data_IF_991758137062
#
_entry.id   IF_991758137062
#
_cell.length_a   1.000
_cell.length_b   1.000
_cell.length_c   1.000
_cell.angle_alpha   90.00
_cell.angle_beta   90.00
_cell.angle_gamma   90.00
#
_symmetry.space_group_name_H-M   'P 1'
#
loop_
_entity.id
_entity.type
_entity.pdbx_description
1 polymer ?
#
# COMPACT_ATOMS: atom_id res chain seq x y z
N UNK A 1 13.68 -28.74 -11.12
CA UNK A 1 14.25 -27.03 -10.52
C UNK A 1 14.82 -26.97 -9.45
N UNK A 2 15.72 -26.00 -9.27
CA UNK A 2 16.59 -25.72 -8.08
C UNK A 2 15.51 -24.58 -7.19
N UNK A 3 15.55 -24.71 -6.03
CA UNK A 3 14.77 -24.16 -4.88
C UNK A 3 14.83 -22.72 -5.02
N UNK A 4 15.48 -21.85 -5.42
CA UNK A 4 15.53 -20.38 -5.98
C UNK A 4 14.60 -20.38 -7.76
N UNK A 5 14.48 -21.09 -8.39
CA UNK A 5 14.04 -21.33 -9.74
C UNK A 5 12.36 -21.43 -9.60
N UNK A 6 11.94 -21.95 -8.32
CA UNK A 6 11.23 -22.66 -8.00
C UNK A 6 9.98 -21.13 -7.48
N UNK A 7 10.75 -20.33 -6.64
CA UNK A 7 10.43 -19.46 -6.04
C UNK A 7 10.56 -18.12 -6.86
N UNK A 8 11.41 -18.27 -7.99
CA UNK A 8 11.21 -16.94 -8.94
C UNK A 8 9.88 -17.56 -9.94
N UNK A 9 10.03 -18.37 -10.43
CA UNK A 9 8.53 -18.63 -11.29
C UNK A 9 7.36 -18.67 -10.43
N UNK A 10 7.00 -19.44 -9.41
CA UNK A 10 6.14 -18.93 -8.43
C UNK A 10 5.46 -17.80 -8.13
N UNK A 11 6.72 -16.73 -8.22
CA UNK A 11 6.12 -15.49 -8.26
C UNK A 11 6.02 -14.73 -9.21
N UNK A 12 5.85 -15.22 -10.38
CA UNK A 12 5.85 -14.87 -11.66
C UNK A 12 3.81 -15.11 -11.87
N UNK A 13 3.42 -16.41 -11.06
CA UNK A 13 2.28 -16.67 -11.02
C UNK A 13 1.07 -16.06 -10.82
N UNK A 14 0.45 -15.24 -11.61
CA UNK A 14 -0.27 -14.23 -11.28
C UNK A 14 -1.39 -14.30 -9.97
N UNK A 15 -1.96 -15.27 -9.81
CA UNK A 15 -2.81 -15.68 -8.58
C UNK A 15 -1.94 -15.59 -7.60
N UNK A 16 -0.40 -15.88 -7.64
CA UNK A 16 0.68 -15.88 -6.33
C UNK A 16 1.18 -14.73 -5.69
N UNK A 17 1.24 -13.60 -6.94
CA UNK A 17 1.57 -12.21 -7.40
C UNK A 17 1.42 -11.80 -5.69
N UNK A 18 0.22 -12.45 -5.23
CA UNK A 18 -0.53 -11.57 -4.15
C UNK A 18 -0.58 -12.07 -2.68
N UNK A 19 0.78 -12.81 -2.73
CA UNK A 19 1.34 -13.55 -1.48
C UNK A 19 2.61 -12.81 -1.01
N UNK A 20 2.72 -12.33 0.16
CA UNK A 20 3.77 -12.00 0.75
C UNK A 20 4.99 -12.87 0.55
N UNK A 21 6.14 -12.23 0.25
CA UNK A 21 7.23 -13.25 -0.37
C UNK A 21 7.76 -14.55 0.90
N UNK A 22 7.54 -14.18 2.51
CA UNK A 22 7.60 -15.56 3.06
C UNK A 22 6.76 -16.45 2.98
N UNK A 23 4.87 -16.49 1.90
CA UNK A 23 4.38 -17.11 2.39
C UNK A 23 4.97 -17.90 0.67
N UNK A 24 5.45 -17.35 -0.26
CA UNK A 24 5.65 -17.90 -1.52
C UNK A 24 7.05 -18.70 -0.85
N UNK A 25 7.94 -18.67 -0.22
CA UNK A 25 9.18 -19.33 0.22
C UNK A 25 8.79 -20.66 0.92
N UNK A 26 7.51 -20.47 1.64
CA UNK A 26 6.69 -21.20 2.44
C UNK A 26 6.10 -22.70 1.10
N UNK A 27 5.31 -22.06 0.26
CA UNK A 27 4.45 -22.57 -0.99
C UNK A 27 5.80 -23.59 -2.05
N UNK A 28 7.04 -22.47 -2.04
CA UNK A 28 8.15 -23.33 -2.57
C UNK A 28 8.62 -24.90 -1.89
N UNK A 29 8.74 -24.63 -0.54
CA UNK A 29 9.31 -25.71 0.63
C UNK A 29 7.89 -27.08 0.06
N UNK A 30 7.01 -26.92 -0.29
CA UNK A 30 5.89 -27.79 -0.23
C UNK A 30 5.62 -27.79 -1.79
N UNK A 31 5.68 -27.28 -2.78
CA UNK A 31 5.35 -27.78 -4.33
C UNK A 31 6.68 -28.99 -4.62
N UNK A 32 5.77 -29.76 -5.49
CA UNK A 32 5.95 -31.08 -5.83
C UNK A 32 6.16 -31.03 -7.37
N UNK A 33 7.38 -31.28 -8.23
CA UNK A 33 7.58 -31.21 -9.40
C UNK A 33 6.66 -32.82 -9.91
N UNK A 34 5.76 -32.09 -11.21
CA UNK A 34 5.30 -33.42 -11.90
C UNK A 34 5.62 -33.12 -13.03
N UNK A 35 5.80 -34.25 -13.44
CA UNK A 35 6.33 -34.17 -15.52
C UNK A 35 5.08 -35.16 -16.12
N UNK A 36 4.67 -34.66 -17.29
CA UNK A 36 3.70 -35.95 -17.86
C UNK A 36 4.38 -35.28 -19.01
N UNK A 37 4.21 -36.75 -19.99
CA UNK A 37 4.24 -36.47 -21.41
C UNK A 37 2.85 -36.15 -22.04
N UNK A 38 3.72 -35.98 -23.59
CA UNK A 38 1.78 -35.64 -24.27
C UNK A 38 1.07 -36.39 -24.50
N UNK A 39 -0.37 -36.25 -24.62
CA UNK A 39 -1.23 -36.86 -24.50
C UNK A 39 -1.41 -37.90 -23.02
N UNK A 40 -0.71 -37.40 -22.25
CA UNK A 40 -0.71 -38.03 -20.55
C UNK A 40 -2.08 -37.44 -20.11
N UNK A 41 -2.99 -37.82 -19.27
CA UNK A 41 -3.68 -36.88 -18.33
C UNK A 41 -2.88 -36.55 -17.23
N UNK A 42 -3.44 -35.71 -16.68
CA UNK A 42 -2.14 -35.19 -15.60
C UNK A 42 -3.51 -35.27 -14.22
N UNK A 43 -5.37 -35.82 -14.54
CA UNK A 43 -5.67 -36.23 -13.92
C UNK A 43 -6.60 -37.33 -14.51
N UNK A 44 -6.90 -38.38 -13.74
CA UNK A 44 -7.40 -39.42 -13.79
C UNK A 44 -8.40 -39.52 -12.97
N UNK A 45 -9.82 -39.74 -12.90
CA UNK A 45 -10.85 -40.03 -12.14
C UNK A 45 -10.55 -40.93 -11.13
N UNK A 46 -10.33 -40.97 -9.82
CA UNK A 46 -10.65 -41.79 -9.10
C UNK A 46 -8.77 -42.05 -8.24
N UNK A 47 -8.34 -41.06 -8.34
CA UNK A 47 -6.67 -41.00 -7.74
C UNK A 47 -6.93 -40.25 -6.24
N UNK A 48 -6.30 -40.63 -5.45
CA UNK A 48 -6.85 -40.08 -4.12
C UNK A 48 -5.33 -39.20 -3.82
N UNK A 49 -6.07 -37.43 -3.76
CA UNK A 49 -5.36 -36.45 -3.11
C UNK A 49 -5.91 -35.23 -4.17
N UNK A 50 -6.04 -34.28 -3.20
CA UNK A 50 -6.12 -32.90 -4.26
C UNK A 50 -5.18 -32.46 -4.35
N UNK A 51 -4.81 -31.12 -4.99
CA UNK A 51 -3.91 -30.02 -4.83
C UNK A 51 -4.04 -28.99 -5.88
N UNK A 52 -3.32 -27.93 -6.16
CA UNK A 52 -3.27 -26.71 -6.97
C UNK A 52 -1.89 -27.03 -7.59
N UNK A 53 -2.27 -27.14 -9.10
CA UNK A 53 -1.16 -27.14 -10.61
C UNK A 53 -0.68 -25.68 -10.43
N UNK A 54 0.39 -25.33 -11.05
CA UNK A 54 0.70 -24.84 -11.21
C UNK A 54 1.68 -25.23 -12.77
N UNK A 55 1.78 -24.33 -14.55
CA UNK A 55 2.17 -24.70 -15.45
C UNK A 55 4.05 -24.26 -15.67
N UNK A 56 4.72 -24.95 -15.31
CA UNK A 56 6.35 -24.13 -15.41
C UNK A 56 6.54 -24.11 -17.16
N UNK A 57 6.02 -25.12 -17.58
CA UNK A 57 6.65 -25.38 -18.91
C UNK A 57 5.35 -26.60 -19.57
N UNK A 58 4.98 -26.24 -21.44
CA UNK A 58 4.24 -27.15 -22.34
C UNK A 58 3.08 -26.46 -21.83
N UNK A 59 1.74 -26.82 -22.58
CA UNK A 59 0.78 -27.09 -22.71
C UNK A 59 -0.26 -27.64 -22.60
N UNK A 60 -1.31 -27.36 -21.83
CA UNK A 60 -2.46 -28.66 -21.15
C UNK A 60 -3.85 -27.75 -21.99
N UNK A 61 -4.92 -29.16 -22.05
CA UNK A 61 -5.78 -28.80 -22.77
C UNK A 61 -7.30 -29.33 -22.00
N UNK A 62 -8.20 -28.55 -21.38
CA UNK A 62 -9.48 -28.74 -20.35
C UNK A 62 -10.33 -29.08 -21.57
N UNK A 63 -10.54 -30.29 -20.72
CA UNK A 63 -12.59 -30.43 -21.43
C UNK A 63 -13.40 -30.58 -20.37
N UNK A 64 -13.91 -29.49 -20.36
CA UNK A 64 -15.09 -29.26 -19.46
C UNK A 64 -16.44 -29.48 -20.13
N UNK A 65 -17.27 -30.64 -19.38
CA UNK A 65 -18.84 -31.06 -19.49
C UNK A 65 -19.69 -30.55 -18.74
N UNK A 66 -20.57 -29.97 -18.87
CA UNK A 66 -21.40 -29.20 -18.52
C UNK A 66 -23.31 -30.16 -18.48
N UNK A 67 -23.22 -30.44 -17.30
CA UNK A 67 -24.74 -31.42 -16.78
C UNK A 67 -25.51 -30.44 -17.53
N UNK A 68 -26.29 -30.13 -18.68
CA UNK A 68 -27.28 -29.80 -19.10
C UNK A 68 -27.89 -29.68 -20.65
N UNK A 69 -28.30 -30.63 -21.01
CA UNK A 69 -28.69 -31.47 -23.00
C UNK A 69 -28.89 -30.79 -23.32
N UNK A 70 -27.41 -30.22 -23.74
CA UNK A 70 -26.97 -29.91 -25.01
C UNK A 70 -25.46 -30.01 -25.26
N UNK A 71 -24.49 -31.00 -26.22
CA UNK A 71 -23.15 -31.03 -26.49
C UNK A 71 -22.74 -29.46 -26.82
N UNK A 72 -22.76 -28.70 -25.98
CA UNK A 72 -21.28 -27.97 -26.19
C UNK A 72 -20.32 -27.96 -24.80
N UNK A 73 -19.45 -28.91 -25.58
CA UNK A 73 -17.91 -29.11 -24.72
C UNK A 73 -16.87 -27.71 -25.20
N UNK A 74 -16.46 -27.07 -23.97
CA UNK A 74 -15.54 -25.95 -24.46
C UNK A 74 -13.82 -26.26 -23.82
N UNK A 75 -13.49 -25.87 -24.90
CA UNK A 75 -12.01 -26.75 -24.49
C UNK A 75 -11.21 -25.10 -24.58
N UNK A 76 -10.14 -24.97 -23.22
CA UNK A 76 -9.47 -24.28 -23.03
C UNK A 76 -7.70 -24.73 -23.04
N UNK A 77 -6.85 -24.21 -23.64
CA UNK A 77 -5.48 -23.63 -23.33
C UNK A 77 -5.12 -23.44 -22.36
N UNK A 78 -4.21 -23.95 -21.33
CA UNK A 78 -3.46 -23.26 -20.64
C UNK A 78 -1.89 -23.48 -20.48
N UNK A 79 -1.56 -22.71 -20.64
CA UNK A 79 0.17 -22.04 -21.05
C UNK A 79 0.96 -21.67 -19.41
N UNK A 80 2.48 -21.68 -19.53
CA UNK A 80 3.04 -21.17 -18.45
C UNK A 80 2.34 -20.25 -17.50
N UNK A 81 2.39 -20.50 -16.29
CA UNK A 81 1.72 -19.43 -15.43
C UNK A 81 0.64 -19.66 -15.25
N UNK A 82 -0.01 -20.36 -15.82
CA UNK A 82 -1.59 -20.77 -15.24
C UNK A 82 -1.80 -21.71 -14.86
N UNK A 83 -2.96 -22.16 -13.87
CA UNK A 83 -2.87 -22.45 -12.20
C UNK A 83 -4.64 -23.49 -12.62
N UNK A 84 -4.46 -24.52 -11.82
CA UNK A 84 -5.54 -25.14 -12.07
C UNK A 84 -5.90 -26.16 -10.85
N UNK A 85 -6.91 -26.72 -10.61
CA UNK A 85 -6.96 -27.25 -8.64
C UNK A 85 -7.58 -28.62 -8.90
N UNK A 86 -7.76 -29.54 -8.27
CA UNK A 86 -8.09 -31.04 -8.32
C UNK A 86 -8.85 -30.80 -6.72
N UNK A 87 -10.01 -30.31 -6.88
CA UNK A 87 -11.10 -30.97 -5.85
C UNK A 87 -11.56 -32.26 -6.21
N UNK A 88 -11.87 -33.27 -4.45
CA UNK A 88 -12.50 -34.13 -4.57
C UNK A 88 -14.15 -34.54 -5.00
N UNK A 89 -14.87 -32.94 -5.15
CA UNK A 89 -16.15 -32.67 -5.52
C UNK A 89 -16.61 -32.35 -6.99
N UNK A 90 -15.14 -32.07 -7.80
CA UNK A 90 -15.24 -31.72 -9.10
C UNK A 90 -15.31 -32.94 -9.64
N UNK A 91 -16.59 -33.88 -10.13
CA UNK A 91 -17.16 -34.30 -11.34
C UNK A 91 -16.66 -33.20 -12.76
N UNK A 92 -15.79 -33.42 -13.63
CA UNK A 92 -16.16 -33.03 -14.96
C UNK A 92 -14.72 -31.76 -15.83
N UNK A 93 -13.64 -32.19 -15.23
CA UNK A 93 -12.73 -31.66 -15.80
C UNK A 93 -11.69 -32.56 -15.85
N UNK A 94 -11.52 -33.32 -17.56
CA UNK A 94 -10.13 -33.62 -17.86
C UNK A 94 -9.14 -33.06 -18.63
N UNK A 95 -8.02 -33.11 -17.78
CA UNK A 95 -7.04 -32.15 -18.22
C UNK A 95 -5.87 -32.96 -19.06
N UNK A 96 -5.60 -32.74 -20.14
CA UNK A 96 -4.65 -33.59 -20.89
C UNK A 96 -2.90 -32.71 -21.11
N UNK A 97 -2.28 -33.32 -21.16
CA UNK A 97 -0.95 -32.25 -21.69
C UNK A 97 -1.19 -32.31 -23.36
N UNK A 98 -0.54 -31.46 -23.87
CA UNK A 98 -0.48 -31.25 -24.88
C UNK A 98 0.75 -31.10 -25.67
N UNK A 99 1.91 -30.74 -24.95
CA UNK A 99 3.04 -31.04 -25.44
C UNK A 99 4.05 -31.68 -23.57
N UNK A 100 5.26 -32.13 -23.17
CA UNK A 100 5.60 -32.44 -22.87
C UNK A 100 5.68 -31.05 -21.39
N UNK A 101 4.53 -31.80 -20.53
CA UNK A 101 4.63 -30.73 -19.20
C UNK A 101 4.77 -30.89 -18.16
N UNK A 102 5.52 -29.81 -17.31
CA UNK A 102 5.96 -29.71 -16.14
C UNK A 102 5.06 -28.61 -14.94
N UNK A 103 4.80 -29.51 -14.35
CA UNK A 103 4.03 -28.65 -13.51
C UNK A 103 4.91 -28.34 -11.96
N UNK A 104 4.21 -27.77 -11.19
CA UNK A 104 4.05 -27.48 -9.89
C UNK A 104 3.19 -27.63 -8.88
N UNK A 105 3.32 -28.79 -7.95
CA UNK A 105 2.00 -28.89 -6.99
C UNK A 105 2.08 -28.94 -5.99
N UNK A 106 0.58 -27.68 -5.33
CA UNK A 106 0.70 -27.56 -3.97
C UNK A 106 0.06 -28.50 -3.14
N UNK A 107 0.35 -29.76 -2.81
CA UNK A 107 -0.77 -30.53 -1.82
C UNK A 107 -2.13 -29.54 -1.19
N UNK A 108 -2.87 -30.07 -0.67
CA UNK A 108 -4.26 -29.61 -0.73
C UNK A 108 -4.05 -29.12 0.50
N UNK A 109 -3.40 -30.12 1.80
CA UNK A 109 -3.16 -29.61 2.89
C UNK A 109 -2.33 -28.03 3.07
N UNK A 110 -1.86 -27.89 2.25
CA UNK A 110 -1.01 -26.45 2.58
C UNK A 110 -1.63 -25.46 1.78
N UNK A 111 -2.53 -25.92 1.38
CA UNK A 111 -3.66 -24.70 0.43
C UNK A 111 -4.13 -23.36 0.98
N UNK A 112 -4.19 -23.49 2.56
CA UNK A 112 -4.07 -22.49 3.06
C UNK A 112 -2.88 -21.23 3.58
N UNK A 113 -1.64 -21.81 2.37
CA UNK A 113 -0.80 -20.76 2.36
C UNK A 113 -1.21 -19.48 1.16
N UNK A 114 -1.76 -20.53 0.27
CA UNK A 114 -2.87 -19.13 -0.64
C UNK A 114 -3.33 -18.42 -0.11
N UNK A 115 -3.87 -18.30 1.47
CA UNK A 115 -4.29 -16.90 2.03
C UNK A 115 -4.03 -16.55 3.09
N UNK A 116 -2.57 -15.62 2.54
CA UNK A 116 -1.40 -15.53 4.04
C UNK A 116 -2.53 -14.17 4.62
N UNK A 117 -2.18 -14.35 5.77
CA UNK A 117 -2.81 -13.25 7.35
C UNK A 117 -1.78 -12.38 7.35
N UNK A 118 -1.85 -11.04 6.55
CA UNK A 118 -1.39 -9.71 6.63
C UNK A 118 -2.59 -8.84 5.59
N UNK A 119 -2.38 -7.91 4.44
CA UNK A 119 -2.79 -7.32 3.80
C UNK A 119 -3.16 -7.64 2.39
N UNK A 120 -3.19 -8.54 2.72
CA UNK A 120 -2.80 -9.86 1.75
C UNK A 120 -4.41 -10.84 2.18
N UNK A 121 -5.33 -10.57 3.42
CA UNK A 121 -6.07 -11.16 4.05
C UNK A 121 -7.48 -10.56 3.89
N UNK A 122 -8.34 -11.34 3.35
CA UNK A 122 -9.92 -10.63 3.27
C UNK A 122 -10.43 -10.84 4.92
N UNK A 123 -10.19 -11.42 5.88
CA UNK A 123 -10.07 -11.55 6.52
C UNK A 123 -9.49 -10.76 7.86
N UNK A 124 -8.77 -9.72 7.66
CA UNK A 124 -8.15 -8.66 8.81
C UNK A 124 -9.34 -8.50 9.74
N UNK A 125 -9.25 -7.98 10.82
CA UNK A 125 -9.97 -6.82 12.15
C UNK A 125 -9.17 -6.25 12.64
N UNK A 126 -9.22 -5.38 12.87
CA UNK A 126 -8.74 -4.16 14.30
C UNK A 126 -8.34 -5.08 15.62
N UNK A 127 -8.53 -6.10 15.61
CA UNK A 127 -8.15 -7.04 16.91
C UNK A 127 -7.11 -7.77 16.83
N UNK A 128 -7.09 -8.14 15.20
CA UNK A 128 -5.73 -9.07 14.99
C UNK A 128 -4.70 -8.26 14.11
N UNK A 129 -4.56 -7.05 13.82
CA UNK A 129 -3.75 -5.73 12.73
C UNK A 129 -3.94 -4.87 13.60
N UNK A 130 -2.86 -4.02 13.15
CA UNK A 130 -2.00 -2.91 13.54
C UNK A 130 -3.57 -2.11 12.85
N UNK A 131 -3.49 -0.86 13.78
CA UNK A 131 -4.63 0.04 12.81
C UNK A 131 -4.81 0.89 11.07
N UNK A 132 -3.19 1.13 11.03
CA UNK A 132 -2.94 1.26 10.24
C UNK A 132 -2.62 0.44 8.93
N UNK A 133 -2.33 -0.82 8.96
CA UNK A 133 -2.60 -2.50 8.43
C UNK A 133 -3.93 -2.60 7.95
N UNK A 134 -4.61 -2.65 8.76
CA UNK A 134 -5.94 -2.75 8.55
C UNK A 134 -6.31 -1.78 7.62
N UNK A 135 -6.61 -0.44 7.80
CA UNK A 135 -6.52 1.09 6.62
C UNK A 135 -5.65 0.90 5.17
N UNK A 136 -5.21 -0.29 5.23
CA UNK A 136 -3.96 -0.40 3.84
C UNK A 136 -4.75 -1.60 3.65
N UNK A 137 -5.93 -2.36 4.03
CA UNK A 137 -6.26 -3.37 3.45
C UNK A 137 -7.11 -3.16 2.26
N UNK A 138 -7.29 -3.81 1.13
CA UNK A 138 -7.63 -4.04 0.12
C UNK A 138 -8.79 -5.28 -0.19
N UNK A 139 -9.71 -5.05 -0.80
CA UNK A 139 -10.83 -6.38 -1.02
C UNK A 139 -10.33 -6.05 -2.71
N UNK A 140 -9.84 -7.17 -3.39
CA UNK A 140 -9.61 -7.92 -4.61
C UNK A 140 -10.77 -7.84 -5.61
N UNK A 141 -11.13 -6.82 -6.25
CA UNK A 141 -12.48 -7.08 -6.97
C UNK A 141 -12.08 -8.22 -8.50
N UNK A 142 -10.48 -7.70 -8.91
CA UNK A 142 -10.12 -8.47 -9.98
C UNK A 142 -8.69 -8.38 -10.24
N UNK A 143 -7.81 -9.05 -11.46
CA UNK A 143 -6.39 -9.02 -11.00
C UNK A 143 -5.79 -8.00 -11.04
N UNK A 144 -6.33 -6.99 -11.28
CA UNK A 144 -5.49 -5.38 -11.50
C UNK A 144 -6.65 -4.45 -11.06
N UNK A 145 -7.84 -4.62 -9.72
CA UNK A 145 -8.61 -4.21 -9.80
C UNK A 145 -9.02 -3.98 -7.63
N UNK A 146 -8.98 -3.17 -7.43
CA UNK A 146 -9.14 -3.08 -5.68
C UNK A 146 -10.05 -2.44 -5.41
N UNK A 147 -10.73 -3.08 -4.24
CA UNK A 147 -11.60 -1.79 -3.29
C UNK A 147 -10.86 -1.37 -1.70
N UNK A 148 -10.32 -0.36 -1.72
CA UNK A 148 -10.46 0.11 -0.54
C UNK A 148 -11.49 1.17 -0.02
N UNK A 149 -11.75 1.09 1.42
CA UNK A 149 -12.66 1.86 2.22
C UNK A 149 -11.96 2.91 3.09
N UNK A 150 -12.68 4.09 3.50
CA UNK A 150 -12.20 4.45 4.45
C UNK A 150 -13.38 4.20 5.77
N UNK A 151 -12.13 3.77 7.07
CA UNK A 151 -12.60 3.30 7.85
C UNK A 151 -13.84 4.04 8.38
N UNK A 152 -15.19 3.87 9.33
CA UNK A 152 -16.22 3.99 10.25
C UNK A 152 -15.69 4.86 11.30
N UNK A 153 -15.38 6.00 11.56
CA UNK A 153 -14.83 6.40 12.62
C UNK A 153 -13.32 7.11 12.46
N UNK A 154 -12.85 6.99 11.67
CA UNK A 154 -11.76 7.83 10.84
C UNK A 154 -12.45 9.25 11.09
N UNK A 155 -11.37 10.27 11.35
CA UNK A 155 -11.60 11.70 11.59
C UNK A 155 -12.23 12.30 10.72
N UNK A 156 -13.47 12.40 10.82
CA UNK A 156 -14.07 13.57 9.82
C UNK A 156 -14.17 15.05 9.43
N UNK A 157 -12.81 14.99 8.67
CA UNK A 157 -12.44 15.96 7.50
C UNK A 157 -13.22 14.93 6.46
N UNK A 158 -15.04 15.73 5.60
CA UNK A 158 -15.58 15.32 4.91
C UNK A 158 -14.42 14.78 3.42
N UNK A 159 -13.23 14.89 3.50
CA UNK A 159 -12.87 14.25 2.30
C UNK A 159 -11.15 13.06 3.05
N UNK A 160 -11.59 12.52 1.64
CA UNK A 160 -10.08 11.27 1.99
C UNK A 160 -8.83 11.86 2.46
N UNK A 161 -8.11 11.37 3.39
CA UNK A 161 -6.94 11.84 3.79
C UNK A 161 -5.98 11.35 2.64
N UNK A 162 -5.27 12.07 1.72
CA UNK A 162 -4.33 11.95 0.89
C UNK A 162 -3.22 10.72 1.65
N UNK A 163 -2.26 10.38 2.37
CA UNK A 163 -1.20 9.64 2.91
C UNK A 163 -2.55 8.31 2.71
N UNK A 164 -3.78 8.26 2.98
CA UNK A 164 -4.84 7.03 2.45
C UNK A 164 -4.94 6.75 1.06
N UNK A 165 -4.77 7.43 0.37
CA UNK A 165 -4.63 7.38 -1.17
C UNK A 165 -3.54 6.65 -1.69
N UNK A 166 -2.14 7.27 -1.28
CA UNK A 166 -1.03 7.09 -1.64
C UNK A 166 -0.99 5.47 -0.74
N UNK A 167 -1.10 5.37 -0.15
CA UNK A 167 -0.60 3.95 0.68
C UNK A 167 -1.46 2.73 0.72
N UNK A 168 -2.95 3.02 0.34
CA UNK A 168 -3.63 1.95 -0.56
C UNK A 168 -3.53 1.97 -1.94
N UNK A 169 -3.35 3.00 -2.62
CA UNK A 169 -2.54 2.62 -4.00
C UNK A 169 -1.60 2.10 -4.50
N UNK A 170 -0.61 2.02 -3.54
CA UNK A 170 0.67 1.73 -3.56
C UNK A 170 0.38 0.22 -3.09
N UNK A 171 -0.28 -0.03 -1.93
CA UNK A 171 -0.76 -1.10 -1.88
C UNK A 171 -1.02 -2.06 -2.91
N UNK A 172 -2.13 -1.66 -3.87
CA UNK A 172 -2.56 -1.98 -5.35
C UNK A 172 -1.78 -2.48 -5.88
N UNK A 173 -0.78 -1.50 -6.10
CA UNK A 173 0.59 -1.16 -6.80
C UNK A 173 1.20 -2.94 -6.55
N UNK A 174 1.19 -2.80 -4.85
CA UNK A 174 2.35 -4.12 -4.95
C UNK A 174 2.06 -5.59 -5.12
N UNK A 175 0.26 -5.40 -4.91
CA UNK A 175 0.05 -6.78 -4.93
C UNK A 175 -0.37 -7.24 -6.81
N UNK A 176 0.59 -6.04 -7.30
CA UNK A 176 0.38 -6.64 -8.93
C UNK A 176 2.12 -6.94 -9.36
N UNK A 177 2.80 -7.40 -8.47
CA UNK A 177 4.27 -6.77 -8.55
C UNK A 177 5.04 -8.04 -8.18
N UNK A 178 5.79 -8.83 -8.71
CA UNK A 178 6.80 -9.79 -7.99
C UNK A 178 7.27 -9.05 -6.80
N UNK A 179 7.25 -10.04 -5.89
CA UNK A 179 7.42 -9.95 -4.46
C UNK A 179 9.19 -9.56 -4.00
N UNK A 180 10.04 -9.84 -5.22
CA UNK A 180 11.38 -9.99 -5.09
C UNK A 180 11.66 -8.23 -5.46
N UNK A 181 10.73 -7.61 -6.11
CA UNK A 181 10.73 -6.50 -6.69
C UNK A 181 9.93 -5.33 -5.69
N UNK A 182 10.71 -4.69 -4.81
CA UNK A 182 10.69 -3.76 -3.99
C UNK A 182 10.42 -2.01 -4.54
N UNK A 183 8.98 -1.20 -3.71
CA UNK A 183 8.77 -0.17 -4.09
C UNK A 183 10.29 0.91 -4.17
N UNK A 184 10.70 1.19 -4.40
CA UNK A 184 11.95 2.60 -4.58
C UNK A 184 11.31 3.84 -4.81
N UNK A 185 10.08 4.24 -5.59
CA UNK A 185 9.52 5.19 -5.58
C UNK A 185 8.48 5.40 -6.76
N UNK A 186 8.10 6.73 -5.97
CA UNK A 186 6.55 7.26 -7.05
C UNK A 186 6.40 8.28 -7.03
N UNK A 187 5.46 8.61 -8.20
CA UNK A 187 4.67 9.95 -8.05
C UNK A 187 3.39 10.38 -8.15
N UNK A 188 2.36 11.31 -7.39
CA UNK A 188 1.07 10.92 -7.04
C UNK A 188 0.75 13.04 -7.59
N UNK A 189 -0.67 12.51 -8.15
CA UNK A 189 -1.52 13.65 -8.18
C UNK A 189 -2.46 13.85 -7.68
N UNK A 190 -3.06 14.59 -7.02
CA UNK A 190 -4.27 14.89 -5.89
C UNK A 190 -5.32 15.49 -7.11
N UNK A 191 -6.29 14.81 -8.21
CA UNK A 191 -7.20 15.90 -8.53
C UNK A 191 -8.15 16.31 -8.46
N UNK A 192 -9.39 15.29 -7.49
CA UNK A 192 -10.56 15.75 -6.45
C UNK A 192 -10.51 15.25 -5.02
N UNK A 193 -10.76 15.97 -4.23
CA UNK A 193 -11.38 15.44 -3.07
C UNK A 193 -12.00 14.20 -3.20
N UNK A 194 -11.55 13.21 -2.51
CA UNK A 194 -12.49 12.32 -2.54
C UNK A 194 -13.50 12.01 -1.08
N UNK A 195 -14.72 11.45 -1.56
CA UNK A 195 -15.67 11.25 -0.28
C UNK A 195 -15.23 10.12 0.78
N UNK A 196 -15.53 10.54 1.88
CA UNK A 196 -14.88 9.10 3.07
C UNK A 196 -15.62 7.90 2.79
N UNK A 197 -17.41 8.05 2.63
CA UNK A 197 -18.70 6.80 2.94
C UNK A 197 -18.50 6.68 1.63
N UNK A 198 -17.69 6.56 0.41
CA UNK A 198 -17.61 6.09 -0.85
C UNK A 198 -16.54 5.56 -1.20
N UNK A 199 -16.62 3.75 -0.83
CA UNK A 199 -15.60 3.14 -1.50
C UNK A 199 -14.45 3.81 -2.66
N UNK A 200 -13.20 3.44 -2.76
CA UNK A 200 -12.31 3.54 -3.46
C UNK A 200 -11.90 2.37 -4.43
N UNK A 201 -11.98 2.93 -5.73
CA UNK A 201 -11.73 1.78 -6.49
C UNK A 201 -10.57 2.25 -7.05
N UNK A 202 -9.16 1.14 -7.05
CA UNK A 202 -8.28 1.42 -7.39
C UNK A 202 -7.83 0.10 -8.62
N UNK A 203 -7.43 0.72 -9.69
CA UNK A 203 -7.39 0.05 -10.79
C UNK A 203 -5.73 0.95 -11.26
N UNK A 204 -4.75 -0.95 -11.44
CA UNK A 204 -4.00 -1.10 -11.53
C UNK A 204 -3.44 -1.28 -12.92
N UNK A 205 -2.36 -0.17 -13.81
CA UNK A 205 -2.05 -0.65 -15.02
C UNK A 205 -0.51 -1.34 -14.99
N UNK A 206 -0.59 -2.20 -15.69
CA UNK A 206 1.16 -2.53 -15.61
C UNK A 206 1.42 -2.06 -16.94
N UNK A 207 2.59 -1.17 -16.85
CA UNK A 207 3.11 -0.43 -17.74
C UNK A 207 4.44 -1.01 -17.97
N UNK A 208 5.34 -1.65 -17.09
CA UNK A 208 6.39 -2.39 -17.55
C UNK A 208 6.66 -3.82 -16.41
N UNK A 209 7.08 -4.40 -17.05
CA UNK A 209 7.65 -5.88 -16.10
C UNK A 209 8.73 -6.64 -17.11
N UNK A 210 9.97 -5.98 -16.23
CA UNK A 210 11.44 -6.05 -16.63
C UNK A 210 11.79 -7.16 -15.70
N UNK A 211 13.46 -8.28 -15.84
CA UNK A 211 13.58 -8.91 -14.86
C UNK A 211 13.98 -7.81 -13.37
N UNK A 212 14.40 -6.88 -13.52
CA UNK A 212 14.99 -6.13 -12.33
C UNK A 212 14.00 -5.11 -11.94
N UNK A 213 12.93 -4.75 -12.85
CA UNK A 213 12.42 -3.50 -12.91
C UNK A 213 10.59 -3.91 -13.24
N UNK A 214 9.91 -3.01 -12.34
CA UNK A 214 8.57 -2.76 -12.88
C UNK A 214 7.98 -1.64 -12.62
N UNK A 215 6.86 -1.30 -13.19
CA UNK A 215 6.76 -0.11 -13.60
C UNK A 215 4.95 -0.14 -13.59
N UNK A 216 4.23 0.41 -12.43
CA UNK A 216 2.18 0.56 -12.13
C UNK A 216 2.15 1.86 -12.03
N UNK A 217 1.24 2.10 -13.12
CA UNK A 217 0.02 3.05 -12.85
C UNK A 217 -0.51 3.20 -12.17
N UNK A 218 -1.28 3.76 -11.03
CA UNK A 218 -2.75 3.55 -10.56
C UNK A 218 -3.81 4.53 -10.23
N UNK A 219 -4.61 4.23 -10.96
CA UNK A 219 -6.18 5.27 -10.47
C UNK A 219 -6.58 4.97 -9.60
N UNK A 220 -7.18 6.23 -8.97
CA UNK A 220 -7.92 5.84 -7.72
C UNK A 220 -9.44 6.43 -8.29
N UNK A 221 -10.37 5.69 -8.18
CA UNK A 221 -11.36 6.21 -8.85
C UNK A 221 -12.72 6.02 -7.87
N UNK A 222 -13.35 6.96 -7.92
CA UNK A 222 -14.80 7.46 -7.29
C UNK A 222 -15.91 8.02 -7.88
N UNK A 223 -17.16 7.38 -8.00
CA UNK A 223 -18.03 7.81 -8.77
C UNK A 223 -17.94 8.16 -10.30
N UNK A 224 -16.86 7.03 -10.86
CA UNK A 224 -16.61 6.83 -11.91
C UNK A 224 -15.52 8.04 -12.38
N UNK A 225 -14.74 8.79 -11.65
CA UNK A 225 -14.38 9.90 -11.60
C UNK A 225 -12.84 9.26 -10.95
N UNK A 226 -11.58 9.60 -12.09
CA UNK A 226 -10.41 9.40 -11.15
C UNK A 226 -10.17 10.65 -10.61
N UNK A 227 -9.97 10.49 -8.85
CA UNK A 227 -9.49 11.19 -8.08
C UNK A 227 -8.62 11.27 -7.57
N UNK A 228 -7.53 10.47 -7.52
CA UNK A 228 -6.64 10.52 -7.53
C UNK A 228 -5.28 9.51 -8.73
N UNK A 229 -4.49 9.75 -8.97
CA UNK A 229 -3.90 8.86 -9.54
C UNK A 229 -2.14 8.56 -8.65
N UNK A 230 -1.29 7.49 -9.43
CA UNK A 230 0.13 7.54 -9.40
C UNK A 230 0.74 6.59 -9.92
N UNK A 231 2.10 6.79 -10.36
CA UNK A 231 2.66 5.89 -10.92
C UNK A 231 4.16 5.76 -9.95
N UNK A 232 4.19 4.47 -9.81
CA UNK A 232 5.41 3.67 -8.72
C UNK A 232 6.17 3.03 -9.90
N UNK A 233 7.76 2.70 -8.95
CA UNK A 233 8.68 2.17 -9.40
C UNK A 233 8.75 1.24 -8.90
N UNK A 234 9.13 -0.11 -8.84
CA UNK A 234 9.82 -1.82 -8.31
C UNK A 234 10.77 -1.95 -8.87
N UNK A 235 12.31 -2.43 -7.73
CA UNK A 235 12.98 -2.41 -8.40
C UNK A 235 13.56 -3.69 -7.60
N UNK A 236 14.14 -4.60 -8.16
CA UNK A 236 14.94 -6.12 -7.15
C UNK A 236 15.88 -5.21 -6.65
N UNK A 237 16.14 -5.74 -5.54
CA UNK A 237 17.48 -5.68 -4.76
C UNK A 237 18.63 -6.70 -4.98
N UNK A 238 19.47 -5.70 -5.08
CA UNK A 238 20.80 -6.14 -5.76
C UNK A 238 22.02 -6.03 -4.58
N UNK A 239 22.97 -6.78 -4.68
CA UNK A 239 23.82 -7.38 -3.53
C UNK A 239 25.46 -6.33 -3.87
N UNK A 240 25.47 -5.61 -4.59
CA UNK A 240 26.57 -4.77 -5.12
C UNK A 240 26.67 -3.98 -4.99
N UNK A 241 25.37 -3.11 -4.45
CA UNK A 241 25.17 -1.19 -4.72
C UNK A 241 25.97 -0.71 -3.79
N UNK A 242 26.46 0.67 -4.56
CA UNK A 242 27.09 1.51 -4.12
C UNK A 242 25.89 2.56 -2.70
N UNK A 243 26.92 2.62 -1.82
CA UNK A 243 26.05 3.16 -0.47
C UNK A 243 26.91 4.38 -0.02
N UNK A 244 25.85 5.48 -0.47
CA UNK A 244 26.32 6.88 0.86
C UNK A 244 24.91 7.48 1.33
N UNK A 245 25.01 8.14 1.96
CA UNK A 245 24.08 9.56 2.50
C UNK A 245 24.70 10.32 3.18
N UNK A 246 24.74 11.91 2.23
CA UNK A 246 24.79 13.42 2.68
C UNK A 246 24.04 13.70 3.72
N UNK A 247 22.81 14.03 4.16
CA UNK A 247 22.23 14.33 4.78
C UNK A 247 21.94 13.83 6.29
N UNK A 248 22.85 14.36 7.19
CA UNK A 248 22.82 13.87 8.67
C UNK A 248 21.57 14.24 9.83
N UNK A 249 21.14 12.62 10.17
CA UNK A 249 19.75 13.00 11.02
C UNK A 249 20.37 14.33 12.42
N UNK A 250 19.39 14.94 12.57
CA UNK A 250 19.81 16.29 13.32
C UNK A 250 19.79 15.80 14.83
N UNK A 251 20.02 16.02 15.49
CA UNK A 251 20.56 15.85 16.83
C UNK A 251 18.82 16.59 17.73
N UNK A 252 17.96 15.63 18.10
CA UNK A 252 16.95 15.49 19.02
C UNK A 252 16.89 14.95 20.27
N UNK A 253 15.82 15.13 21.08
CA UNK A 253 15.48 14.04 22.21
C UNK A 253 15.18 12.94 21.22
N UNK A 254 15.53 11.93 22.23
CA UNK A 254 14.77 10.54 22.28
C UNK A 254 13.28 10.61 22.26
N UNK A 255 12.45 9.81 21.65
CA UNK A 255 11.34 9.91 21.19
C UNK A 255 10.74 9.39 22.83
N UNK A 256 11.48 8.50 23.07
CA UNK A 256 10.74 8.07 24.55
C UNK A 256 10.89 8.96 25.90
N UNK A 257 11.41 10.48 25.40
CA UNK A 257 11.72 11.75 26.66
C UNK A 257 10.37 12.78 26.31
N UNK A 258 9.99 12.51 25.05
CA UNK A 258 8.61 13.62 24.67
C UNK A 258 7.27 13.30 24.75
N UNK A 259 6.79 14.06 25.05
CA UNK A 259 5.10 14.13 25.33
C UNK A 259 4.43 13.62 23.80
N UNK A 260 3.80 12.27 24.03
CA UNK A 260 2.68 12.37 22.59
C UNK A 260 1.87 13.79 22.62
N UNK A 261 1.82 14.05 21.65
CA UNK A 261 1.22 14.79 20.51
C UNK A 261 0.23 16.38 21.15
N UNK A 262 1.49 16.74 22.05
CA UNK A 262 1.14 18.23 23.21
C UNK A 262 1.92 18.93 21.71
N UNK A 263 0.60 20.23 21.62
CA UNK A 263 0.81 21.18 20.83
C UNK A 263 0.15 20.80 19.56
N UNK A 264 -0.05 19.88 18.69
CA UNK A 264 -0.59 19.48 17.51
C UNK A 264 -1.73 19.65 17.41
N UNK A 265 -2.28 19.74 19.00
CA UNK A 265 -4.13 20.17 19.09
C UNK A 265 -4.26 21.81 18.89
N UNK A 266 -3.33 22.86 18.93
CA UNK A 266 -3.60 24.13 18.58
C UNK A 266 -3.33 24.91 17.60
N UNK A 267 -2.37 24.32 16.23
CA UNK A 267 -2.09 24.66 15.05
C UNK A 267 -1.97 23.69 14.07
N UNK A 268 -2.11 22.18 14.37
CA UNK A 268 -2.66 21.56 13.09
C UNK A 268 -4.33 20.55 12.82
N UNK A 269 -4.50 20.80 11.97
CA UNK A 269 -5.78 19.65 11.94
C UNK A 269 -4.93 18.63 11.60
N UNK A 270 -4.69 17.74 12.50
CA UNK A 270 -4.43 16.67 12.52
C UNK A 270 -5.60 16.11 11.90
N UNK A 271 -5.57 14.77 11.21
CA UNK A 271 -7.44 14.64 10.59
C UNK A 271 -8.07 14.39 12.53
N UNK A 272 -7.79 14.00 12.82
CA UNK A 272 -8.01 14.05 14.62
C UNK A 272 -9.57 14.84 14.81
N UNK A 273 -10.19 14.36 15.15
CA UNK A 273 -11.31 14.66 16.16
C UNK A 273 -10.63 16.19 16.92
N UNK A 274 -11.06 17.09 16.94
CA UNK A 274 -11.29 17.44 18.22
C UNK A 274 -13.03 18.06 18.59
N UNK A 275 -12.88 17.03 19.90
CA UNK A 275 -14.46 17.12 20.64
C UNK A 275 -14.51 18.17 20.91
N UNK A 276 -15.07 18.95 20.41
CA UNK A 276 -16.20 19.60 20.60
C UNK A 276 -17.22 18.64 21.58
N UNK A 277 -17.49 18.62 22.96
CA UNK A 277 -18.35 18.28 23.71
C UNK A 277 -19.74 17.64 23.04
N UNK A 278 -19.66 16.70 22.48
CA UNK A 278 -20.86 15.53 22.32
C UNK A 278 -20.68 14.27 21.79
N UNK A 279 -21.19 13.43 22.93
CA UNK A 279 -21.33 12.17 22.86
C UNK A 279 -19.78 11.26 22.22
N UNK A 280 -18.95 10.56 23.18
CA UNK A 280 -17.90 9.29 23.13
C UNK A 280 -19.01 8.18 23.10
N UNK A 281 -19.71 7.86 21.84
CA UNK A 281 -20.09 6.81 20.94
C UNK A 281 -18.76 5.62 20.75
N UNK A 282 -18.88 4.46 21.44
CA UNK A 282 -17.73 3.52 21.84
C UNK A 282 -17.26 2.89 20.10
N UNK A 283 -17.32 3.64 19.17
CA UNK A 283 -16.84 3.32 17.85
C UNK A 283 -16.22 4.30 17.21
N UNK A 284 -15.49 4.92 18.18
CA UNK A 284 -14.17 5.71 17.55
C UNK A 284 -13.17 4.62 17.15
N UNK A 285 -12.40 5.12 15.89
CA UNK A 285 -11.00 4.03 15.37
C UNK A 285 -10.22 4.67 16.07
N UNK A 286 -8.92 4.14 16.67
CA UNK A 286 -7.84 4.53 17.21
C UNK A 286 -6.96 5.45 16.46
N UNK A 287 -6.49 6.88 16.15
CA UNK A 287 -5.85 6.91 15.74
C UNK A 287 -4.31 6.34 15.45
N UNK A 288 -4.09 5.95 14.05
CA UNK A 288 -3.20 4.31 13.49
C UNK A 288 -1.75 4.82 13.98
N UNK A 289 -1.30 6.35 14.04
CA UNK A 289 0.32 6.93 14.30
C UNK A 289 0.48 7.12 15.76
N UNK A 290 1.62 6.93 16.15
CA UNK A 290 2.07 7.78 17.10
C UNK A 290 3.04 8.91 16.87
N UNK A 291 2.51 10.47 17.37
CA UNK A 291 3.42 11.17 16.83
C UNK A 291 4.07 11.77 18.05
N UNK A 292 5.43 12.15 18.33
CA UNK A 292 6.00 13.23 19.01
C UNK A 292 6.48 14.26 18.71
N UNK A 293 6.09 15.40 18.64
CA UNK A 293 6.57 17.01 18.38
C UNK A 293 8.00 16.86 19.16
N UNK A 294 9.39 17.02 18.50
CA UNK A 294 10.73 17.60 18.79
C UNK A 294 10.34 19.26 19.90
N UNK A 295 9.62 20.26 19.12
CA UNK A 295 9.36 21.41 20.01
C UNK A 295 7.79 21.62 19.35
N UNK A 296 7.16 21.33 20.53
CA UNK A 296 5.67 21.50 20.60
C UNK A 296 5.14 22.76 20.70
N UNK A 297 5.76 24.15 20.91
CA UNK A 297 6.03 25.47 20.59
C UNK A 297 5.89 25.55 18.91
N UNK A 298 6.52 25.02 18.09
CA UNK A 298 6.04 24.52 17.00
C UNK A 298 4.60 24.79 16.24
N UNK A 299 3.79 24.16 16.63
CA UNK A 299 2.43 23.65 16.08
C UNK A 299 1.84 24.34 16.31
N UNK A 300 1.50 25.39 16.41
CA UNK A 300 0.98 26.21 16.59
C UNK A 300 -0.19 27.36 15.56
N UNK A 301 -1.17 27.59 15.49
CA UNK A 301 -1.90 28.49 14.47
C UNK A 301 -1.84 29.71 14.57
N UNK A 302 -1.32 30.27 15.29
CA UNK A 302 -1.41 31.94 16.21
C UNK A 302 -0.49 32.87 15.62
N UNK A 303 0.94 32.25 15.91
CA UNK A 303 2.07 32.70 15.87
C UNK A 303 3.00 32.67 14.57
N UNK A 304 3.69 33.12 14.08
CA UNK A 304 4.88 32.84 13.04
C UNK A 304 5.44 32.50 13.11
N UNK A 305 6.00 31.18 12.88
CA UNK A 305 7.06 30.61 12.76
C UNK A 305 8.08 30.24 11.87
N UNK A 306 8.92 29.75 12.04
CA UNK A 306 10.23 28.96 10.83
C UNK A 306 9.16 27.69 9.92
N UNK A 307 9.64 27.77 9.00
CA UNK A 307 8.64 27.00 8.00
C UNK A 307 9.49 25.82 7.78
N UNK A 308 10.12 25.01 8.85
CA UNK A 308 10.42 23.84 9.00
C UNK A 308 9.66 23.11 10.57
N UNK A 309 9.94 21.64 10.22
CA UNK A 309 9.21 21.09 11.66
C UNK A 309 10.04 19.48 11.78
N UNK A 310 9.99 19.17 12.95
CA UNK A 310 10.65 17.43 13.35
C UNK A 310 9.71 17.05 14.44
N UNK A 311 9.45 15.33 13.79
CA UNK A 311 8.80 14.91 14.92
C UNK A 311 9.03 13.70 14.70
N UNK A 312 8.62 12.86 15.53
CA UNK A 312 9.10 11.17 15.37
C UNK A 312 7.29 10.90 15.57
N UNK A 313 7.31 9.88 14.49
CA UNK A 313 6.56 8.90 14.59
C UNK A 313 6.65 7.25 14.41
N UNK A 314 5.74 6.77 14.68
CA UNK A 314 5.57 5.09 14.10
C UNK A 314 3.71 5.04 14.30
N UNK A 315 3.77 3.72 13.38
CA UNK A 315 2.80 3.05 13.59
C UNK A 315 2.12 2.28 15.13
N UNK A 316 1.24 2.72 15.17
CA UNK A 316 0.56 1.78 16.78
C UNK A 316 0.12 0.29 16.17
N UNK A 317 0.55 -0.27 17.64
CA UNK A 317 0.60 -2.14 17.39
C UNK A 317 2.02 -2.71 15.99
N UNK A 318 1.98 -4.03 16.34
CA UNK A 318 3.05 -4.31 15.48
C UNK A 318 2.58 -4.67 13.92
N UNK A 319 3.90 -4.42 13.12
CA UNK A 319 3.63 -4.80 11.67
C UNK A 319 4.00 -5.73 11.20
N UNK A 320 3.85 -6.70 10.79
CA UNK A 320 4.44 -7.97 9.77
C UNK A 320 6.09 -7.32 9.31
N UNK A 321 7.00 -8.38 9.47
CA UNK A 321 8.09 -7.82 8.79
C UNK A 321 8.05 -8.19 6.83
N UNK A 322 7.36 -7.07 6.64
CA UNK A 322 7.08 -7.12 5.38
C UNK A 322 7.48 -5.57 4.32
N UNK A 323 8.50 -5.20 3.98
CA UNK A 323 8.88 -4.42 3.29
C UNK A 323 7.63 -3.57 2.23
N UNK A 324 6.81 -4.12 1.69
CA UNK A 324 6.26 -3.11 0.98
C UNK A 324 4.92 -3.22 1.75
N UNK A 325 4.36 -3.24 2.71
CA UNK A 325 3.71 -2.99 3.80
C UNK A 325 4.56 -2.02 4.51
N UNK A 326 5.66 -1.96 4.85
CA UNK A 326 6.59 -0.39 5.86
C UNK A 326 6.54 0.17 4.96
N UNK A 327 6.71 0.32 3.54
CA UNK A 327 6.96 0.95 2.60
C UNK A 327 5.52 1.58 2.06
N UNK A 328 4.40 1.01 2.17
CA UNK A 328 3.20 1.24 2.02
C UNK A 328 2.70 2.15 3.70
N UNK A 329 3.13 2.30 4.59
CA UNK A 329 2.59 2.90 5.53
C UNK A 329 3.89 4.05 5.94
N UNK A 330 5.12 4.05 5.11
CA UNK A 330 5.71 5.05 4.99
C UNK A 330 5.06 5.98 3.92
N UNK A 331 4.69 5.85 2.96
CA UNK A 331 3.64 6.83 2.15
C UNK A 331 2.12 7.42 2.71
N UNK A 332 1.48 6.63 3.48
CA UNK A 332 0.79 6.91 4.68
C UNK A 332 1.13 7.97 5.52
N UNK A 333 2.37 7.83 6.53
CA UNK A 333 2.77 8.93 7.26
C UNK A 333 3.51 10.03 6.21
N UNK A 334 4.11 10.27 5.00
CA UNK A 334 4.85 10.99 4.21
C UNK A 334 3.83 12.50 4.43
N UNK A 335 2.20 12.18 3.97
CA UNK A 335 1.60 13.57 3.78
C UNK A 335 1.00 14.34 5.62
N UNK A 336 1.76 13.37 6.74
CA UNK A 336 1.11 14.01 7.90
C UNK A 336 1.70 15.14 7.75
N UNK A 337 0.81 16.45 8.48
CA UNK A 337 1.08 17.53 8.40
C UNK A 337 2.00 18.40 7.36
N UNK A 338 2.47 17.67 6.28
CA UNK A 338 3.71 18.37 5.56
C UNK A 338 3.35 19.58 4.84
N UNK A 339 2.70 19.69 3.76
CA UNK A 339 2.45 20.55 2.65
C UNK A 339 1.66 21.99 3.72
N UNK A 340 1.31 21.73 5.51
CA UNK A 340 0.55 22.55 6.02
C UNK A 340 1.96 22.91 6.79
N UNK A 341 2.98 23.20 7.21
CA UNK A 341 4.47 23.42 7.35
C UNK A 341 4.66 24.41 6.13
N UNK A 342 4.06 24.75 5.07
CA UNK A 342 4.82 26.11 4.26
C UNK A 342 4.02 27.21 4.51
N UNK A 343 2.75 26.88 5.50
CA UNK A 343 2.59 27.82 6.14
C UNK A 343 2.83 28.31 7.36
N UNK A 344 3.48 27.85 7.56
CA UNK A 344 4.54 28.27 9.15
C UNK A 344 4.43 29.56 9.50
N UNK A 345 5.31 30.59 8.38
CA UNK A 345 5.38 31.69 8.10
C UNK A 345 4.07 32.75 7.86
N UNK A 346 3.40 32.53 7.63
CA UNK A 346 2.08 33.12 7.62
C UNK A 346 1.09 32.96 8.82
N UNK A 347 1.19 31.92 9.76
CA UNK A 347 0.57 31.98 10.74
C UNK A 347 0.20 33.25 11.93
N UNK A 348 -0.65 33.99 11.97
CA UNK A 348 -0.74 34.86 12.81
C UNK A 348 -2.53 35.08 13.02
N UNK A 349 -2.69 35.87 13.98
CA UNK A 349 -4.67 36.18 14.77
C UNK A 349 -4.75 36.79 13.74
N UNK A 350 -5.90 36.53 13.31
CA UNK A 350 -6.88 36.64 12.35
C UNK A 350 -6.53 36.12 10.85
N UNK A 351 -5.46 35.45 10.41
CA UNK A 351 -5.65 34.64 9.44
C UNK A 351 -5.82 33.40 9.48
N UNK A 352 -6.96 32.68 8.59
CA UNK A 352 -7.17 31.67 8.39
C UNK A 352 -6.53 30.73 7.16
N UNK A 353 -5.48 30.67 7.45
CA UNK A 353 -4.80 29.72 6.08
C UNK A 353 -5.18 28.09 5.71
N UNK A 354 -5.28 28.28 4.47
CA UNK A 354 -5.89 26.25 4.09
C UNK A 354 -4.78 26.19 3.10
N UNK A 355 -4.53 24.89 2.70
CA UNK A 355 -3.71 24.08 2.18
C UNK A 355 -4.92 22.75 1.61
N UNK A 356 -4.58 23.07 0.10
CA UNK A 356 -4.51 21.34 -0.65
C UNK A 356 -3.64 20.73 -1.13
N UNK A 357 -3.12 19.30 -1.24
CA UNK A 357 -2.47 19.15 -2.09
C UNK A 357 -2.14 18.90 -3.22
N UNK A 358 -1.53 18.92 -4.38
CA UNK A 358 -1.65 19.01 -5.35
C UNK A 358 -0.84 17.44 -6.30
N UNK A 359 0.51 17.72 -5.69
CA UNK A 359 1.05 16.37 -6.34
C UNK A 359 1.73 15.63 -4.73
N UNK A 360 2.68 14.43 -4.79
CA UNK A 360 3.51 13.71 -3.90
C UNK A 360 3.81 13.14 -4.69
N UNK A 361 5.45 13.17 -4.50
CA UNK A 361 6.55 12.60 -4.90
C UNK A 361 7.22 11.93 -3.56
N UNK A 362 7.79 10.67 -4.09
CA UNK A 362 8.45 10.14 -2.80
C UNK A 362 9.79 9.07 -3.38
N UNK A 363 10.74 9.01 -2.69
CA UNK A 363 11.89 7.79 -3.26
C UNK A 363 12.43 7.33 -1.39
N UNK A 364 12.17 5.81 -1.90
CA UNK A 364 12.45 5.03 -0.77
C UNK A 364 14.00 4.29 -0.90
N UNK A 365 14.64 4.34 0.05
CA UNK A 365 16.66 4.65 0.04
C UNK A 365 16.78 3.60 0.49
N UNK A 366 16.38 2.73 1.76
CA UNK A 366 16.47 1.94 2.63
C UNK A 366 15.68 1.09 3.13
N UNK A 367 15.78 -0.19 3.75
CA UNK A 367 14.83 -0.99 4.37
C UNK A 367 14.73 -0.16 6.04
N UNK A 368 13.13 -0.40 6.33
CA UNK A 368 12.42 0.09 7.84
C UNK A 368 11.70 -0.07 7.58
N UNK A 369 11.46 -0.03 9.62
CA UNK A 369 10.13 -0.62 10.08
C UNK A 369 9.08 0.65 11.00
N UNK A 370 8.28 1.16 10.22
CA UNK A 370 7.79 1.93 10.24
C UNK A 370 6.76 1.45 11.76
N UNK A 371 6.45 0.58 12.15
CA UNK A 371 6.17 0.28 13.54
C UNK A 371 7.84 0.39 14.89
N UNK A 372 8.59 0.94 14.15
CA UNK A 372 9.63 1.27 15.43
C UNK A 372 9.76 3.12 14.89
N UNK A 373 10.41 3.77 15.94
CA UNK A 373 10.73 4.77 15.58
C UNK A 373 11.57 5.91 14.59
N UNK A 374 10.60 7.04 13.82
CA UNK A 374 11.26 7.49 12.37
C UNK A 374 11.02 8.76 12.84
N UNK A 375 12.44 9.57 12.24
CA UNK A 375 12.04 11.02 12.56
C UNK A 375 12.00 11.32 11.48
N UNK A 376 10.86 12.29 11.39
CA UNK A 376 10.51 13.27 10.27
C UNK A 376 10.90 14.93 10.44
N UNK A 377 11.64 14.92 9.39
CA UNK A 377 12.53 16.59 9.51
C UNK A 377 11.59 16.57 7.90
N UNK A 378 10.91 17.91 7.67
CA UNK A 378 10.11 18.54 7.07
C UNK A 378 10.48 20.15 7.08
N UNK A 379 11.12 20.44 5.64
CA UNK A 379 11.13 22.23 5.42
C UNK A 379 10.16 22.72 4.15
N UNK A 380 9.89 23.85 4.28
CA UNK A 380 9.58 24.80 3.15
C UNK A 380 10.27 25.70 3.03
N UNK A 381 10.73 25.42 1.63
CA UNK A 381 12.10 26.22 1.21
C UNK A 381 11.22 27.70 0.14
N UNK A 382 10.29 27.75 -0.22
CA UNK A 382 9.47 28.88 -0.48
C UNK A 382 7.79 28.53 -0.71
N UNK A 383 7.34 29.85 -0.71
CA UNK A 383 5.75 29.69 -0.78
C UNK A 383 5.61 31.22 -1.76
N UNK A 384 4.64 31.00 -3.21
CA UNK A 384 4.88 32.02 -4.16
C UNK A 384 3.76 31.72 -4.39
N UNK A 385 3.11 32.69 -4.87
CA UNK A 385 1.84 32.35 -5.99
C UNK A 385 0.47 31.37 -5.52
N UNK A 386 0.12 31.85 -4.57
CA UNK A 386 -0.93 30.96 -3.64
C UNK A 386 -0.60 28.79 -4.11
N UNK A 387 1.09 29.01 -3.73
CA UNK A 387 1.22 27.67 -4.05
C UNK A 387 2.41 27.38 -2.55
N UNK A 388 2.39 26.18 -1.81
CA UNK A 388 3.39 26.42 -1.19
C UNK A 388 4.66 25.16 -1.57
N UNK A 389 5.74 24.86 -1.22
CA UNK A 389 6.84 24.00 -1.95
C UNK A 389 7.29 23.40 -0.25
N UNK A 390 7.30 22.10 0.43
CA UNK A 390 7.54 21.08 1.02
C UNK A 390 8.33 20.01 0.06
N UNK A 391 9.81 19.67 1.11
CA UNK A 391 10.32 18.66 1.01
C UNK A 391 10.78 17.85 2.70
N UNK A 392 10.73 16.53 2.80
CA UNK A 392 10.52 15.55 3.84
C UNK A 392 11.90 14.71 3.51
N UNK A 393 12.28 14.26 4.90
CA UNK A 393 13.18 13.33 5.08
C UNK A 393 12.98 12.62 6.30
N UNK A 394 12.65 10.84 6.30
CA UNK A 394 12.76 10.52 7.15
C UNK A 394 13.77 9.70 7.46
N UNK A 395 14.47 9.75 8.66
CA UNK A 395 15.37 8.79 9.34
C UNK A 395 14.93 7.64 10.51
N UNK A 396 15.67 6.41 10.55
CA UNK A 396 15.36 5.37 11.36
C UNK A 396 16.25 6.20 12.90
N UNK A 397 16.34 4.92 13.42
CA UNK A 397 16.80 5.69 15.06
C UNK A 397 18.67 5.39 14.82
N UNK A 398 19.49 4.86 14.00
CA UNK A 398 20.32 4.41 13.75
C UNK A 398 20.59 5.88 12.46
N UNK A 399 20.12 6.65 12.46
CA UNK A 399 20.01 7.77 11.64
C UNK A 399 20.70 7.71 10.03
N UNK A 400 19.82 7.05 9.56
CA UNK A 400 20.01 6.61 8.36
C UNK A 400 18.66 6.67 7.66
N UNK A 401 19.03 7.33 6.15
CA UNK A 401 17.89 8.49 5.77
C UNK A 401 17.21 7.28 5.25
N UNK A 402 16.13 6.96 5.36
CA UNK A 402 15.06 5.60 4.95
C UNK A 402 14.22 6.23 3.44
N UNK A 403 14.09 7.19 3.41
CA UNK A 403 13.19 7.81 2.15
C UNK A 403 13.13 9.50 2.42
N UNK A 404 12.57 10.22 1.20
CA UNK A 404 13.15 11.56 1.04
C UNK A 404 11.43 11.99 0.08
N UNK A 405 10.66 12.75 0.54
CA UNK A 405 9.59 13.34 0.28
C UNK A 405 9.42 15.03 -0.37
N UNK A 406 8.47 14.95 -1.38
CA UNK A 406 8.39 16.16 -1.95
C UNK A 406 7.13 16.80 -2.07
N UNK A 407 6.38 17.51 -2.23
CA UNK A 407 4.89 17.91 -2.28
C UNK A 407 4.91 19.76 -2.77
N UNK A 408 3.97 19.97 -3.62
CA UNK A 408 3.91 20.97 -3.95
C UNK A 408 2.00 20.89 -3.50
N UNK A 409 1.28 22.41 -2.83
CA UNK A 409 0.04 22.43 -2.75
C UNK A 409 -0.64 23.58 -3.08
N UNK A 410 -1.48 23.79 -3.48
CA UNK A 410 -2.20 25.10 -2.93
C UNK A 410 -2.07 25.35 -2.30
N UNK A 411 -1.67 26.89 -1.49
CA UNK A 411 -1.79 27.62 -0.33
C UNK A 411 -2.40 28.83 -0.12
N UNK A 412 -3.50 29.15 0.35
CA UNK A 412 -4.56 29.93 0.50
C UNK A 412 -5.16 31.43 1.93
N UNK A 413 -5.00 32.32 2.05
CA UNK A 413 -5.72 33.11 3.36
C UNK A 413 -7.00 33.15 2.75
N UNK A 414 -8.23 32.54 3.49
CA UNK A 414 -9.74 32.61 3.70
C UNK A 414 -9.97 34.01 3.96
N UNK A 415 -10.49 34.65 3.42
CA UNK A 415 -11.08 35.99 3.66
C UNK A 415 -12.06 35.50 4.63
N UNK A 416 -12.00 36.29 6.18
CA UNK A 416 -13.38 36.28 6.80
C UNK A 416 -14.43 36.39 5.93
N UNK A 417 -15.94 36.04 6.14
CA UNK A 417 -16.72 36.55 5.65
C UNK A 417 -17.05 38.07 5.83
N UNK A 418 -17.44 38.37 4.18
CA UNK A 418 -17.65 39.94 4.69
C UNK A 418 -19.06 39.81 5.77
N UNK A 419 -18.86 40.66 6.28
CA UNK A 419 -20.09 40.61 7.28
C UNK A 419 -21.11 41.43 6.21
N UNK A 420 -21.76 40.77 5.44
CA UNK A 420 -23.00 41.67 4.74
C UNK A 420 -23.50 43.26 5.22
N UNK A 421 -23.48 44.20 5.27
CA UNK A 421 -23.85 45.80 5.73
C UNK A 421 -24.91 45.28 5.87
N UNK A 422 -25.92 45.00 7.14
CA UNK A 422 -27.36 45.63 7.13
C UNK A 422 -27.00 47.05 6.77
N UNK A 423 -27.93 47.47 6.00
CA UNK A 423 -28.30 49.07 5.78
C UNK A 423 -29.76 48.51 5.83
#
# INVERSE_FOLDING_TARGET
MHFQAVIEFLGDVSVLQRLPSSSITKIAQHVVVKHYNSGEYVFQEGEPGGGIYFICEGEAEVFRSFLSDNHDSQVFRWGKFDHFMKNESDKQEDIIALTKLTCLMLPDKYSTLMHPYSIWSAEMNLKTCAPVEYILSLDPLDVNTFRGVTLKGAPKSNKVYGGQFMGQALAAASKTVHFHKILHSFHAHFLLAGDVNIPIIYQVDRLRDVPNLATRRVNAVQEERVVFFLIASFHREEEDGFDHQEPTMPSVPDPETLLPEQGLEEGVKLPRHTPRAEVSTSTSVPWPTEIRPVDPNKYTRYTTRSPSICYWLRAKGRLPADQALHRCVGAYFSDLLFIQISLNPHRREGIFPTSISLDHSMWFHRDFRADDWLLYVIDSPTAYNARGFCRGQMFNRKGELVLSAMQVGVVRKLKPPTTASKL
#
